data_IF_344030496047
#
_entry.id   IF_344030496047
#
_cell.length_a   1.000
_cell.length_b   1.000
_cell.length_c   1.000
_cell.angle_alpha   90.00
_cell.angle_beta   90.00
_cell.angle_gamma   90.00
#
_symmetry.space_group_name_H-M   'P 1'
#
loop_
_entity.id
_entity.type
_entity.pdbx_description
1 polymer ?
#
# COMPACT_ATOMS: atom_id res chain seq x y z
N UNK A 1 -1.55 -2.72 8.10
CA UNK A 1 -1.30 -3.96 7.64
C UNK A 1 -1.31 -4.15 5.98
N UNK A 2 -1.97 -3.73 4.71
CA UNK A 2 -1.71 -3.77 3.60
C UNK A 2 -0.47 -2.70 3.33
N UNK A 3 -0.20 -1.90 3.59
CA UNK A 3 0.84 -0.97 3.38
C UNK A 3 2.21 -1.65 3.81
N UNK A 4 1.81 -2.58 4.55
CA UNK A 4 3.48 -3.33 5.36
C UNK A 4 4.01 -3.93 4.37
N UNK A 5 2.92 -4.70 3.60
CA UNK A 5 3.06 -5.73 3.13
C UNK A 5 3.59 -5.12 1.46
N UNK A 6 3.30 -4.06 1.55
CA UNK A 6 3.93 -2.90 -0.11
C UNK A 6 5.73 -3.02 0.31
N UNK A 7 5.70 -2.31 1.69
CA UNK A 7 6.75 -1.92 2.24
C UNK A 7 7.78 -2.87 2.11
N UNK A 8 7.68 -4.55 2.17
CA UNK A 8 8.07 -5.46 2.59
C UNK A 8 8.57 -5.94 1.48
N UNK A 9 7.27 -6.18 0.01
CA UNK A 9 7.54 -6.87 -1.23
C UNK A 9 8.73 -5.57 -1.17
N UNK A 10 8.40 -4.32 -1.34
CA UNK A 10 9.74 -3.37 -2.23
C UNK A 10 11.33 -3.90 -1.56
N UNK A 11 11.28 -4.15 0.16
CA UNK A 11 12.61 -4.33 0.55
C UNK A 11 13.33 -5.44 -0.17
N UNK A 12 12.50 -6.61 0.07
CA UNK A 12 12.83 -7.89 -0.15
C UNK A 12 12.65 -7.98 -1.74
N UNK A 13 11.77 -7.23 -2.45
CA UNK A 13 12.14 -7.82 -4.13
C UNK A 13 13.44 -7.53 -4.65
N UNK A 14 14.30 -6.99 -4.03
CA UNK A 14 15.75 -6.99 -4.69
C UNK A 14 16.66 -7.65 -4.00
N UNK A 15 16.42 -8.66 -3.14
CA UNK A 15 16.97 -9.62 -2.57
C UNK A 15 16.34 -10.82 -3.20
N UNK A 16 15.22 -10.81 -3.54
CA UNK A 16 14.60 -11.97 -4.43
C UNK A 16 15.09 -11.97 -5.64
N UNK A 17 15.11 -10.64 -6.60
CA UNK A 17 15.24 -10.31 -7.67
C UNK A 17 16.76 -11.36 -7.97
N UNK A 18 18.25 -10.86 -6.87
CA UNK A 18 19.41 -11.00 -7.26
C UNK A 18 19.47 -12.41 -6.64
N UNK A 19 18.88 -13.04 -5.60
CA UNK A 19 19.41 -14.49 -5.74
C UNK A 19 18.22 -15.45 -5.68
N UNK A 20 17.10 -15.17 -6.35
CA UNK A 20 16.35 -16.31 -6.99
C UNK A 20 16.47 -16.13 -8.75
N UNK A 21 16.52 -14.61 -8.91
CA UNK A 21 16.34 -14.84 -10.67
C UNK A 21 17.78 -14.08 -11.00
N UNK A 22 18.69 -14.03 -10.31
CA UNK A 22 20.10 -13.57 -10.67
C UNK A 22 20.20 -12.39 -11.29
N UNK A 23 19.84 -11.21 -10.50
CA UNK A 23 19.78 -9.77 -11.61
C UNK A 23 21.26 -9.47 -10.88
N UNK A 24 21.67 -8.80 -11.63
CA UNK A 24 22.91 -8.44 -11.61
C UNK A 24 23.07 -6.62 -10.84
N UNK A 25 23.75 -6.20 -10.13
CA UNK A 25 23.61 -4.76 -9.52
C UNK A 25 22.68 -3.54 -10.71
N UNK A 26 23.54 -3.87 -11.68
CA UNK A 26 23.31 -3.00 -12.76
C UNK A 26 21.58 -2.63 -12.99
N UNK A 27 21.08 -4.40 -13.13
CA UNK A 27 19.96 -4.53 -13.33
C UNK A 27 18.66 -4.00 -12.34
N UNK A 28 19.41 -4.44 -10.80
CA UNK A 28 18.35 -3.95 -9.29
C UNK A 28 18.12 -2.64 -9.45
N UNK A 29 19.53 -1.51 -9.50
CA UNK A 29 19.19 -0.36 -9.44
C UNK A 29 18.15 0.31 -10.66
N UNK A 30 18.46 -0.31 -12.05
CA UNK A 30 17.67 -0.08 -12.97
C UNK A 30 16.20 -0.39 -12.37
N UNK A 31 16.05 -1.75 -12.02
CA UNK A 31 14.93 -2.02 -11.38
C UNK A 31 14.33 -1.09 -10.33
N UNK A 32 14.82 -0.75 -9.41
CA UNK A 32 14.39 0.13 -8.11
C UNK A 32 14.33 1.64 -9.06
N UNK A 33 14.68 1.78 -9.87
CA UNK A 33 14.48 3.24 -10.58
C UNK A 33 13.34 3.41 -11.31
N UNK A 34 12.68 2.38 -12.02
CA UNK A 34 11.63 2.12 -12.67
C UNK A 34 10.32 1.75 -11.90
N UNK A 35 10.37 1.01 -10.50
CA UNK A 35 9.48 1.13 -10.18
C UNK A 35 9.26 2.10 -9.01
N UNK A 36 10.49 2.89 -8.52
CA UNK A 36 9.90 4.18 -7.95
C UNK A 36 9.19 5.23 -9.29
N UNK A 37 9.43 5.46 -10.03
CA UNK A 37 9.03 6.20 -11.24
C UNK A 37 7.65 6.35 -11.66
N UNK A 38 7.32 4.54 -12.08
CA UNK A 38 5.76 3.94 -11.85
C UNK A 38 5.07 4.19 -10.95
N UNK A 39 5.74 4.31 -9.50
CA UNK A 39 5.07 4.70 -8.26
C UNK A 39 4.61 6.08 -8.40
N UNK A 40 5.51 6.99 -8.70
CA UNK A 40 4.71 8.60 -9.27
C UNK A 40 3.78 8.59 -10.21
N UNK A 41 3.76 7.99 -11.51
CA UNK A 41 2.96 8.06 -12.23
C UNK A 41 1.65 7.08 -11.51
N UNK A 42 1.54 6.12 -11.29
CA UNK A 42 0.70 5.67 -10.28
C UNK A 42 -0.31 5.89 -9.37
N UNK A 43 0.19 7.02 -8.50
CA UNK A 43 0.24 8.12 -7.15
C UNK A 43 -0.65 9.23 -7.80
N UNK A 44 -0.37 9.60 -9.28
CA UNK A 44 -1.33 10.64 -9.60
C UNK A 44 -2.11 9.98 -10.87
N UNK A 45 -2.29 8.72 -11.30
CA UNK A 45 -3.29 8.23 -12.24
C UNK A 45 -4.70 7.67 -11.15
N UNK A 46 -4.04 7.44 -9.97
CA UNK A 46 -5.05 6.37 -9.37
C UNK A 46 -5.57 7.34 -7.94
N UNK A 47 -4.54 8.78 -8.11
CA UNK A 47 -4.84 9.94 -7.12
C UNK A 47 -6.38 10.67 -8.02
N UNK A 48 -6.43 10.99 -8.98
CA UNK A 48 -7.64 11.29 -9.98
C UNK A 48 -8.15 10.42 -10.31
N UNK A 49 -8.09 9.24 -9.83
CA UNK A 49 -9.09 7.86 -10.00
C UNK A 49 -9.88 7.61 -8.81
N UNK A 50 -8.94 7.77 -7.44
CA UNK A 50 -9.44 7.59 -6.29
C UNK A 50 -11.13 9.17 -6.13
N UNK A 51 -10.33 10.40 -6.95
CA UNK A 51 -11.82 11.41 -6.77
C UNK A 51 -12.53 10.83 -7.42
N UNK A 52 -12.77 10.16 -8.76
CA UNK A 52 -14.16 9.30 -9.33
C UNK A 52 -14.49 8.13 -9.24
N UNK A 53 -13.84 7.45 -8.24
CA UNK A 53 -14.11 6.20 -8.16
C UNK A 53 -13.75 6.41 -6.42
N UNK A 54 -15.08 6.65 -5.51
CA UNK A 54 -14.97 6.16 -4.14
C UNK A 54 -13.06 5.77 -3.76
N UNK A 55 -12.95 5.76 -2.86
CA UNK A 55 -10.99 5.90 -2.99
C UNK A 55 -11.11 4.42 -2.12
N UNK A 56 -12.00 3.93 -1.43
CA UNK A 56 -12.26 2.83 -0.80
C UNK A 56 -12.10 1.36 -2.46
N UNK A 57 -12.93 1.37 -3.13
CA UNK A 57 -12.61 0.63 -4.29
C UNK A 57 -11.68 1.23 -4.92
N UNK A 58 -11.13 1.98 -5.15
CA UNK A 58 -9.48 2.69 -5.97
C UNK A 58 -8.20 1.92 -4.96
N UNK A 59 -8.40 1.95 -3.83
CA UNK A 59 -7.53 1.15 -2.75
C UNK A 59 -7.32 -0.33 -3.06
N UNK A 60 -8.66 -0.70 -2.93
CA UNK A 60 -9.53 -2.54 -3.50
C UNK A 60 -8.83 -3.04 -4.64
N UNK A 61 -8.54 -1.95 -5.99
CA UNK A 61 -7.86 -2.54 -7.16
C UNK A 61 -6.36 -2.29 -6.75
N UNK A 62 -5.84 -1.83 -6.36
CA UNK A 62 -4.41 -1.29 -6.18
C UNK A 62 -4.29 -2.79 -5.18
N UNK A 63 -5.10 -3.13 -4.05
CA UNK A 63 -4.55 -4.40 -4.04
C UNK A 63 -4.82 -6.01 -4.05
N UNK A 64 -5.86 -5.81 -5.31
CA UNK A 64 -6.04 -6.97 -6.46
C UNK A 64 -4.34 -6.86 -7.41
N UNK A 65 -4.16 -5.67 -8.00
CA UNK A 65 -2.89 -5.68 -8.65
C UNK A 65 -2.17 -6.20 -7.80
N UNK A 66 -1.47 -6.31 -6.47
CA UNK A 66 -0.60 -6.22 -5.60
C UNK A 66 -0.66 -8.03 -5.17
N UNK A 67 -1.87 -8.70 -5.04
CA UNK A 67 -1.84 -10.24 -5.15
C UNK A 67 -1.62 -11.19 -6.51
N UNK A 68 -1.95 -10.12 -7.32
CA UNK A 68 -1.50 -10.41 -8.68
C UNK A 68 0.31 -10.82 -8.72
N UNK A 69 0.68 -9.53 -8.29
CA UNK A 69 2.01 -9.33 -8.50
C UNK A 69 2.96 -10.31 -7.66
N UNK A 70 2.52 -10.65 -7.00
CA UNK A 70 3.19 -12.01 -5.62
C UNK A 70 2.89 -13.05 -6.33
N UNK A 71 1.58 -12.94 -6.99
CA UNK A 71 1.32 -14.91 -7.42
C UNK A 71 2.18 -15.08 -8.86
N UNK A 72 2.17 -13.87 -9.25
CA UNK A 72 2.75 -13.83 -10.59
C UNK A 72 4.61 -13.85 -10.07
N UNK A 73 5.22 -13.20 -9.32
CA UNK A 73 6.29 -13.46 -8.88
C UNK A 73 7.01 -14.45 -8.43
N UNK A 74 5.81 -15.26 -7.60
CA UNK A 74 5.84 -16.76 -6.94
C UNK A 74 6.26 -18.01 -8.37
N UNK A 75 4.76 -17.80 -9.11
CA UNK A 75 5.34 -18.54 -10.32
C UNK A 75 6.01 -18.52 -11.85
N UNK A 76 6.49 -16.72 -11.78
CA UNK A 76 7.17 -16.70 -12.93
C UNK A 76 9.27 -17.52 -11.96
N UNK A 77 10.09 -17.45 -13.51
CA UNK A 77 11.45 -17.23 -13.18
C UNK A 77 12.11 -16.80 -14.21
N UNK A 78 10.99 -15.81 -14.87
CA UNK A 78 12.05 -15.26 -16.13
C UNK A 78 11.93 -13.78 -15.13
N UNK A 79 13.25 -13.08 -15.54
CA UNK A 79 14.10 -11.61 -15.49
C UNK A 79 12.82 -10.58 -16.23
N UNK A 80 12.56 -11.12 -17.19
CA UNK A 80 11.35 -10.16 -18.49
C UNK A 80 9.94 -10.13 -17.62
N UNK A 81 9.47 -10.90 -17.40
CA UNK A 81 8.10 -10.88 -16.70
C UNK A 81 8.67 -10.02 -15.53
N UNK A 82 9.46 -10.05 -13.92
CA UNK A 82 9.89 -9.68 -12.63
C UNK A 82 10.15 -8.10 -13.54
N UNK A 83 10.38 -7.91 -14.81
CA UNK A 83 10.34 -6.01 -15.14
C UNK A 83 8.62 -5.41 -14.98
N UNK A 84 8.43 -6.52 -15.69
CA UNK A 84 6.80 -6.27 -16.12
C UNK A 84 6.05 -6.17 -14.85
N UNK A 85 6.40 -7.17 -14.11
CA UNK A 85 5.33 -7.31 -12.43
C UNK A 85 5.95 -6.05 -11.15
N UNK A 86 7.64 -5.65 -11.54
CA UNK A 86 7.79 -4.60 -10.76
C UNK A 86 7.44 -2.52 -11.41
N UNK A 87 6.83 -2.68 -12.79
CA UNK A 87 5.94 -1.93 -13.58
C UNK A 87 4.79 -1.49 -12.65
N UNK A 88 4.12 -3.13 -12.51
CA UNK A 88 2.65 -3.17 -11.75
C UNK A 88 2.78 -2.54 -10.63
N UNK A 89 3.65 -3.27 -9.71
CA UNK A 89 4.33 -3.32 -8.25
C UNK A 89 4.60 -1.59 -8.00
N UNK A 90 5.54 -1.08 -8.70
CA UNK A 90 5.15 0.72 -8.90
C UNK A 90 4.68 1.36 -8.92
N UNK A 91 3.45 1.13 -9.99
CA UNK A 91 2.36 1.67 -9.84
C UNK A 91 0.88 1.67 -8.34
N UNK A 92 0.98 0.00 -8.32
CA UNK A 92 0.18 0.18 -7.21
C UNK A 92 0.85 0.73 -5.61
N UNK A 93 2.03 0.64 -5.66
CA UNK A 93 2.99 1.35 -4.59
C UNK A 93 2.41 2.45 -4.30
N UNK A 94 2.67 3.37 -5.12
CA UNK A 94 2.14 4.72 -5.46
C UNK A 94 0.73 5.01 -4.79
N UNK A 95 0.12 4.85 -5.78
CA UNK A 95 -1.73 4.74 -5.63
C UNK A 95 -1.69 3.84 -4.37
N UNK A 96 -1.59 2.87 -3.47
CA UNK A 96 -1.96 2.84 -2.35
C UNK A 96 -1.37 3.40 -1.77
N UNK A 97 -0.49 4.13 -1.24
CA UNK A 97 0.34 4.76 -0.12
C UNK A 97 -0.56 6.65 -0.56
N UNK A 98 -0.81 7.17 -1.79
CA UNK A 98 -1.57 8.71 -1.92
C UNK A 98 -2.99 7.78 -1.79
N UNK A 99 -3.90 7.06 -1.85
CA UNK A 99 -4.88 7.02 -1.72
C UNK A 99 -5.26 6.82 -0.14
N UNK A 100 -4.92 5.82 0.41
CA UNK A 100 -5.21 5.41 1.59
C UNK A 100 -4.85 6.84 2.54
N UNK A 101 -3.82 7.43 2.29
CA UNK A 101 -3.76 8.61 3.27
C UNK A 101 -4.84 9.77 2.93
N UNK A 102 -5.46 9.83 1.81
CA UNK A 102 -6.38 10.82 1.28
C UNK A 102 -7.81 10.62 1.75
N UNK A 103 -7.95 8.95 1.62
CA UNK A 103 -9.24 8.29 2.36
C UNK A 103 -9.70 8.77 4.28
N UNK A 104 -8.34 8.41 4.27
CA UNK A 104 -8.28 8.97 5.89
C UNK A 104 -8.20 10.24 6.03
N UNK A 105 -7.56 11.14 5.46
CA UNK A 105 -8.01 12.55 5.49
C UNK A 105 -9.06 13.45 5.19
N UNK A 106 -10.01 12.13 4.70
CA UNK A 106 -11.37 12.82 3.99
C UNK A 106 -12.44 12.12 5.25
N UNK A 107 -12.42 11.71 5.91
CA UNK A 107 -12.95 11.01 7.25
C UNK A 107 -12.61 11.56 8.28
N UNK A 108 -11.59 12.48 8.46
CA UNK A 108 -11.24 12.73 9.50
C UNK A 108 -11.64 13.96 9.92
N UNK A 109 -12.27 14.91 11.02
CA UNK A 109 -12.74 15.95 11.63
C UNK A 109 -11.11 17.00 11.21
N UNK A 110 -11.75 18.30 11.12
CA UNK A 110 -10.73 19.05 10.75
C UNK A 110 -9.80 19.08 12.65
N UNK A 111 -10.64 19.37 13.60
CA UNK A 111 -10.50 19.66 14.52
C UNK A 111 -9.55 18.12 15.60
N UNK A 112 -9.10 17.12 14.84
CA UNK A 112 -8.37 15.96 15.35
C UNK A 112 -7.52 15.85 14.06
N UNK A 113 -7.08 16.50 13.01
CA UNK A 113 -6.78 15.66 12.24
C UNK A 113 -4.90 15.53 12.43
N UNK A 114 -4.71 16.66 13.57
CA UNK A 114 -3.42 15.89 13.96
C UNK A 114 -3.17 14.58 15.07
N UNK A 115 -4.04 14.63 15.48
CA UNK A 115 -4.47 13.19 16.03
C UNK A 115 -4.53 12.33 15.82
N UNK A 116 -5.44 11.77 14.52
CA UNK A 116 -5.73 10.99 13.60
C UNK A 116 -3.76 10.37 12.89
N UNK A 117 -3.71 11.67 12.38
CA UNK A 117 -2.30 11.45 11.72
C UNK A 117 -1.37 10.53 12.54
N UNK A 118 -1.26 11.57 13.86
CA UNK A 118 -0.63 10.91 15.01
C UNK A 118 -0.46 9.33 14.89
N UNK A 119 -1.77 8.75 15.30
CA UNK A 119 -2.06 7.69 15.53
C UNK A 119 -1.57 6.82 14.50
N UNK A 120 -2.13 7.05 13.23
CA UNK A 120 -1.74 6.71 11.69
C UNK A 120 -0.13 6.50 11.32
N UNK A 121 0.71 7.66 12.10
CA UNK A 121 2.02 7.08 12.09
C UNK A 121 3.04 6.58 12.91
N UNK A 122 2.08 6.22 14.25
CA UNK A 122 2.49 5.12 15.32
C UNK A 122 2.24 3.99 14.86
N UNK A 123 1.09 3.74 14.42
CA UNK A 123 0.75 2.50 14.52
C UNK A 123 1.51 1.98 12.98
N UNK A 124 1.48 2.39 11.99
CA UNK A 124 2.42 2.47 10.64
C UNK A 124 3.93 1.93 11.54
N UNK A 125 4.65 2.54 12.28
CA UNK A 125 5.85 2.21 13.01
C UNK A 125 5.66 0.81 13.21
N UNK A 126 5.00 0.49 14.13
CA UNK A 126 4.51 -0.90 15.01
C UNK A 126 4.56 -1.57 14.52
N UNK A 127 3.92 -1.96 13.21
CA UNK A 127 3.18 -2.58 11.82
C UNK A 127 4.74 -2.61 11.16
N UNK A 128 5.25 -2.02 10.88
CA UNK A 128 6.98 -2.00 10.00
C UNK A 128 7.82 -3.22 10.08
N UNK A 129 7.84 -3.79 11.11
CA UNK A 129 8.47 -4.80 11.94
C UNK A 129 8.28 -6.19 11.43
N UNK A 130 6.61 -5.82 11.18
CA UNK A 130 6.00 -7.74 11.42
C UNK A 130 6.06 -8.39 9.54
N UNK A 131 6.17 -7.46 9.00
CA UNK A 131 6.08 -7.75 7.35
C UNK A 131 7.65 -8.47 7.18
N UNK A 132 8.66 -7.83 7.17
CA UNK A 132 10.40 -8.37 7.63
C UNK A 132 10.33 -9.53 8.31
N UNK A 133 9.52 -9.53 9.05
CA UNK A 133 9.63 -10.91 10.36
C UNK A 133 8.85 -12.20 9.15
N UNK A 134 8.04 -11.62 8.90
CA UNK A 134 7.09 -12.85 8.51
C UNK A 134 8.01 -13.34 7.34
N UNK A 135 8.52 -12.35 6.44
CA UNK A 135 9.18 -12.83 5.11
C UNK A 135 10.47 -13.50 5.80
N UNK A 136 11.44 -12.86 6.69
CA UNK A 136 12.57 -13.67 6.77
C UNK A 136 12.24 -14.88 7.62
N UNK A 137 11.67 -15.60 8.28
CA UNK A 137 10.87 -16.37 8.65
C UNK A 137 10.48 -17.69 7.67
N UNK A 138 9.40 -16.90 6.75
CA UNK A 138 9.15 -17.99 6.26
C UNK A 138 10.17 -17.85 4.40
N UNK A 139 11.20 -17.19 4.60
CA UNK A 139 12.26 -17.40 3.62
C UNK A 139 13.53 -18.45 3.90
N UNK A 140 13.69 -18.06 5.54
CA UNK A 140 14.66 -19.12 6.19
C UNK A 140 13.53 -20.96 6.21
N UNK A 141 12.38 -20.61 6.53
CA UNK A 141 11.98 -22.01 6.40
C UNK A 141 11.57 -22.92 5.47
N UNK A 142 11.11 -22.08 4.20
CA UNK A 142 10.25 -22.22 2.99
C UNK A 142 10.92 -21.77 1.90
N UNK A 143 11.89 -20.84 1.97
CA UNK A 143 13.24 -20.85 0.77
C UNK A 143 11.80 -19.20 0.29
N UNK A 144 12.33 -18.04 -0.84
CA UNK A 144 12.75 -16.73 -0.86
C UNK A 144 11.03 -17.11 -1.69
N UNK A 145 10.53 -18.19 -2.77
CA UNK A 145 9.83 -17.74 -3.58
C UNK A 145 8.61 -18.12 -2.59
N UNK A 146 7.93 -18.95 -2.01
CA UNK A 146 7.06 -19.08 -0.46
C UNK A 146 7.09 -17.73 0.74
N UNK A 147 7.83 -17.24 0.90
CA UNK A 147 8.52 -15.62 1.72
C UNK A 147 7.66 -15.04 0.69
N UNK A 148 7.93 -14.73 -0.19
CA UNK A 148 7.36 -14.05 -1.31
C UNK A 148 5.88 -13.78 -1.27
N UNK A 149 5.29 -15.05 -1.66
CA UNK A 149 4.19 -15.28 -1.43
C UNK A 149 3.39 -15.31 -0.44
N UNK A 150 3.92 -15.44 0.93
CA UNK A 150 3.54 -15.02 2.21
C UNK A 150 2.74 -13.85 2.53
N UNK A 151 3.82 -12.67 1.92
CA UNK A 151 3.41 -11.32 1.94
C UNK A 151 2.26 -11.49 1.16
N UNK A 152 1.22 -11.61 0.18
CA UNK A 152 0.07 -11.87 -0.17
C UNK A 152 -0.96 -11.84 0.57
N UNK A 153 -0.74 -12.72 2.07
CA UNK A 153 -1.71 -12.90 3.50
C UNK A 153 -1.67 -11.04 3.76
N UNK A 154 -1.10 -10.45 3.84
CA UNK A 154 -1.84 -8.67 4.07
C UNK A 154 -1.85 -8.24 2.91
N UNK A 155 -1.89 -8.69 2.17
CA UNK A 155 -2.97 -8.07 1.22
C UNK A 155 -4.23 -8.87 1.21
N UNK A 156 -4.52 -9.77 1.20
CA UNK A 156 -5.76 -10.26 1.34
C UNK A 156 -6.61 -10.12 2.69
N UNK A 157 -6.00 -9.95 3.93
CA UNK A 157 -6.19 -9.81 4.95
C UNK A 157 -6.97 -7.96 4.76
N UNK A 158 -5.66 -7.20 4.61
CA UNK A 158 -5.92 -5.91 3.90
C UNK A 158 -7.05 -5.42 3.35
N UNK A 159 -7.21 -6.69 2.37
CA UNK A 159 -8.21 -5.89 1.16
C UNK A 159 -10.20 -6.50 2.07
N UNK A 160 -9.91 -7.43 2.70
CA UNK A 160 -11.06 -8.14 4.28
C UNK A 160 -11.43 -6.81 4.71
N UNK A 161 -10.49 -5.97 5.39
CA UNK A 161 -10.44 -5.34 6.19
C UNK A 161 -11.24 -4.01 5.74
N UNK A 162 -10.78 -3.72 4.19
CA UNK A 162 -11.13 -2.64 3.80
C UNK A 162 -12.44 -3.11 3.57
N UNK A 163 -13.23 -4.46 3.13
CA UNK A 163 -14.32 -4.41 2.88
C UNK A 163 -15.28 -3.78 3.85
N UNK A 164 -14.52 -4.09 5.40
CA UNK A 164 -15.58 -3.59 6.54
C UNK A 164 -15.93 -2.01 6.79
N UNK A 165 -15.10 -1.00 5.61
CA UNK A 165 -14.58 0.41 5.71
C UNK A 165 -16.26 0.97 5.03
N UNK A 166 -17.08 1.78 6.08
CA UNK A 166 -18.17 2.41 5.64
C UNK A 166 -17.53 3.49 5.15
N UNK A 167 -17.24 4.30 3.67
CA UNK A 167 -16.93 5.56 3.68
C UNK A 167 -17.64 6.94 3.88
N UNK A 168 -19.37 6.35 3.72
CA UNK A 168 -20.13 7.28 3.84
C UNK A 168 -20.57 7.50 5.39
N UNK A 169 -20.31 6.39 6.59
CA UNK A 169 -20.72 6.80 7.73
C UNK A 169 -19.48 7.29 7.95
N UNK A 170 -18.43 7.55 7.86
CA UNK A 170 -17.08 8.02 8.05
C UNK A 170 -17.21 9.50 7.78
N UNK A 171 -17.56 9.81 6.72
CA UNK A 171 -17.51 11.11 5.96
C UNK A 171 -18.95 11.88 6.62
N UNK A 172 -19.94 11.11 7.00
CA UNK A 172 -21.36 11.77 7.56
C UNK A 172 -21.11 12.57 8.69
N UNK A 173 -20.24 11.59 9.95
CA UNK A 173 -19.73 11.67 11.38
C UNK A 173 -18.75 12.95 11.09
N UNK A 174 -18.37 13.48 10.31
CA UNK A 174 -16.87 14.07 10.32
C UNK A 174 -18.08 15.59 9.90
N UNK A 175 -18.66 15.44 8.73
CA UNK A 175 -19.49 16.47 8.24
C UNK A 175 -20.47 17.24 10.09
N UNK A 176 -20.93 16.45 10.43
CA UNK A 176 -21.68 16.48 11.70
C UNK A 176 -20.95 17.14 12.86
N UNK A 177 -19.52 16.85 13.22
CA UNK A 177 -18.75 16.70 14.16
C UNK A 177 -17.52 18.27 13.45
N UNK A 178 -17.69 18.13 12.61
CA UNK A 178 -16.64 19.60 11.70
C UNK A 178 -17.99 21.01 12.21
N UNK A 179 -19.88 20.43 11.98
CA UNK A 179 -20.86 21.55 11.90
C UNK A 179 -20.72 21.74 13.48
N UNK A 180 -20.65 21.31 14.15
CA UNK A 180 -20.59 21.66 15.98
C UNK A 180 -19.38 22.17 16.20
N UNK A 181 -17.78 22.02 15.61
CA UNK A 181 -17.24 22.79 15.89
C UNK A 181 -17.20 23.87 15.63
N UNK A 182 -17.71 24.09 14.27
CA UNK A 182 -17.83 25.90 13.48
C UNK A 182 -19.16 26.68 14.53
N UNK A 183 -20.33 26.10 15.10
CA UNK A 183 -20.95 26.43 16.26
C UNK A 183 -20.63 27.05 17.17
N UNK A 184 -19.86 26.01 17.52
CA UNK A 184 -18.52 26.33 18.96
C UNK A 184 -17.55 27.55 18.52
N UNK A 185 -17.18 27.33 17.53
CA UNK A 185 -15.97 28.75 17.08
C UNK A 185 -16.19 29.17 15.38
N UNK A 186 -17.38 30.18 15.76
CA UNK A 186 -17.83 31.02 14.89
C UNK A 186 -16.71 31.98 14.17
N UNK A 187 -15.84 32.30 14.23
CA UNK A 187 -14.37 32.67 13.96
C UNK A 187 -14.10 32.25 12.91
N UNK A 188 -13.97 30.85 13.13
CA UNK A 188 -13.27 29.85 12.05
C UNK A 188 -14.54 29.57 10.69
N UNK A 189 -15.23 30.09 10.63
CA UNK A 189 -16.17 29.63 9.43
C UNK A 189 -16.02 29.82 8.10
#
# INVERSE_FOLDING_TARGET
IYIEGVTTVIYFSTIYASHTLGFTLKELVLFYIIVQSSGIVGALVFGWLADRLWPRRTVALTLLIWIGVVVTAYLTSSKAVFWGIGLAAGVAMGSSQSVSRSMMAMMTPRAKVAEFFGFYGVFGKFSAAVGPFVFGFMSAAFGQRTAMLSVGVFFIIGLVLLLTVDEKEGRAAKLEEDRLWLSANPDHA
#
